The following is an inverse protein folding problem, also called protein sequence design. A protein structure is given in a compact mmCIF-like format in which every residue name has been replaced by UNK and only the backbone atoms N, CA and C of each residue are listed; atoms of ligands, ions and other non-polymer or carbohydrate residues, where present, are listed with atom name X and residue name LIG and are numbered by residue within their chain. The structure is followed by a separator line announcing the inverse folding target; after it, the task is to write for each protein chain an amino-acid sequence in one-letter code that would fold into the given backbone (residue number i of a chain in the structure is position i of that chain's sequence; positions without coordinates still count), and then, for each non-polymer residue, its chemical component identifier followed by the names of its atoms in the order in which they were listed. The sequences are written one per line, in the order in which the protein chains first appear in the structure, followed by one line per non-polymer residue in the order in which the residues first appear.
data_IF_008959760737
#
_entry.id   IF_008959760737
#
_cell.length_a   1.000
_cell.length_b   1.000
_cell.length_c   1.000
_cell.angle_alpha   90.00
_cell.angle_beta   90.00
_cell.angle_gamma   90.00
#
_symmetry.space_group_name_H-M   'P 1'
#
loop_
_entity.id
_entity.type
_entity.pdbx_description
1 polymer ?
#
# COMPACT_ATOMS: atom_id res chain seq x y z
N UNK A 1 -4.93 -12.65 36.18
CA UNK A 1 -4.27 -11.07 35.24
C UNK A 1 -5.62 -10.63 34.83
N UNK A 2 -5.93 -9.07 35.03
CA UNK A 2 -6.71 -8.40 34.29
C UNK A 2 -6.69 -7.69 33.06
N UNK A 3 -7.52 -8.66 32.15
CA UNK A 3 -7.37 -8.02 30.92
C UNK A 3 -8.25 -6.84 30.05
N UNK A 4 -7.95 -6.40 29.38
CA UNK A 4 -8.77 -5.19 28.71
C UNK A 4 -10.18 -5.96 27.80
N UNK A 5 -9.55 -6.42 27.09
CA UNK A 5 -10.26 -6.67 25.88
C UNK A 5 -9.96 -8.20 25.64
N UNK A 6 -10.76 -9.39 25.92
CA UNK A 6 -10.90 -10.56 25.17
C UNK A 6 -11.69 -10.71 23.73
N UNK A 7 -11.11 -11.52 22.56
CA UNK A 7 -11.79 -12.23 21.85
C UNK A 7 -11.75 -13.54 21.59
N UNK A 8 -12.82 -13.74 22.01
CA UNK A 8 -13.32 -14.82 21.80
C UNK A 8 -13.85 -16.32 20.73
N UNK A 9 -13.67 -17.34 20.45
CA UNK A 9 -14.51 -18.24 19.62
C UNK A 9 -13.84 -17.88 18.10
N UNK A 10 -12.99 -17.58 17.64
CA UNK A 10 -12.59 -16.89 16.67
C UNK A 10 -11.29 -17.83 15.88
N UNK A 11 -11.70 -17.45 14.52
CA UNK A 11 -10.52 -18.88 13.95
C UNK A 11 -9.32 -17.83 14.02
N UNK A 12 -8.38 -17.75 14.62
CA UNK A 12 -6.91 -16.65 14.62
C UNK A 12 -6.33 -17.24 13.00
N UNK A 13 -6.37 -16.43 12.56
CA UNK A 13 -5.25 -16.67 11.18
C UNK A 13 -3.81 -15.83 11.36
N UNK A 14 -2.80 -16.65 10.82
CA UNK A 14 -1.56 -15.91 10.77
C UNK A 14 -0.93 -16.86 9.54
N UNK A 15 0.25 -15.73 9.10
CA UNK A 15 0.55 -16.22 7.57
C UNK A 15 1.49 -17.77 8.08
N UNK A 16 1.34 -18.79 8.46
CA UNK A 16 1.88 -20.06 8.85
C UNK A 16 0.35 -21.23 9.42
N UNK A 17 -0.70 -20.89 10.42
CA UNK A 17 -0.63 -21.50 10.61
C UNK A 17 -2.69 -21.23 10.98
N UNK A 18 -3.30 -21.81 11.43
CA UNK A 18 -4.58 -21.15 11.48
C UNK A 18 -5.28 -22.34 12.62
N UNK A 19 -6.38 -21.92 13.56
CA UNK A 19 -6.30 -22.52 14.44
C UNK A 19 -7.65 -22.06 15.33
N UNK A 20 -8.47 -22.54 16.12
CA UNK A 20 -9.58 -21.84 17.14
C UNK A 20 -9.11 -21.21 18.39
N UNK A 21 -8.80 -19.79 18.86
CA UNK A 21 -8.00 -19.45 20.15
C UNK A 21 -8.68 -18.43 21.03
N UNK A 22 -9.10 -17.91 21.57
CA UNK A 22 -8.79 -16.84 22.32
C UNK A 22 -8.22 -15.79 22.56
N UNK A 23 -7.87 -14.68 22.46
CA UNK A 23 -7.39 -13.97 22.31
C UNK A 23 -6.81 -12.73 23.25
N UNK A 24 -6.37 -12.57 24.25
CA UNK A 24 -6.42 -11.52 25.47
C UNK A 24 -5.49 -10.15 25.47
N UNK A 25 -6.11 -9.47 25.67
CA UNK A 25 -5.39 -8.31 25.01
C UNK A 25 -5.52 -7.44 26.63
N UNK A 26 -3.68 -6.67 26.59
CA UNK A 26 -3.79 -5.86 28.28
C UNK A 26 -2.33 -4.48 27.62
N UNK A 27 -2.85 -3.44 27.88
CA UNK A 27 -2.10 -2.34 27.75
C UNK A 27 -2.21 -2.48 26.35
N UNK A 28 -2.88 -2.41 25.21
CA UNK A 28 -2.98 -2.41 24.09
C UNK A 28 -1.78 -3.74 23.17
N UNK A 29 -1.27 -4.54 24.06
CA UNK A 29 -0.53 -5.48 23.37
C UNK A 29 -1.16 -7.00 23.85
N UNK A 30 -0.97 -7.89 22.69
CA UNK A 30 -1.25 -9.20 22.87
C UNK A 30 -0.80 -9.75 24.15
N UNK A 31 -1.61 -10.12 25.00
CA UNK A 31 -1.17 -10.42 26.21
C UNK A 31 -1.00 -12.14 26.83
N UNK A 32 -2.10 -12.58 25.84
CA UNK A 32 -2.34 -14.12 25.98
C UNK A 32 -2.98 -14.76 24.37
N UNK A 33 -2.66 -15.95 24.15
CA UNK A 33 -3.29 -16.29 23.02
C UNK A 33 -3.48 -18.07 23.36
N UNK A 34 -4.51 -18.75 23.44
CA UNK A 34 -5.33 -20.15 24.04
C UNK A 34 -6.66 -20.27 24.15
N UNK A 35 -7.09 -20.96 24.38
CA UNK A 35 -8.50 -21.57 24.50
C UNK A 35 -8.73 -21.50 25.99
N UNK A 36 -9.81 -21.10 25.77
CA UNK A 36 -11.02 -21.19 27.17
C UNK A 36 -10.38 -20.21 28.41
N UNK A 37 -9.89 -18.47 27.66
CA UNK A 37 -8.92 -17.79 28.66
C UNK A 37 -9.97 -16.95 29.68
N UNK A 38 -9.52 -16.71 30.69
CA UNK A 38 -10.51 -16.64 31.94
C UNK A 38 -11.08 -14.94 31.76
N UNK A 39 -12.28 -14.95 31.61
CA UNK A 39 -13.13 -13.49 31.39
C UNK A 39 -13.29 -12.65 32.39
N UNK A 40 -12.90 -13.27 33.54
CA UNK A 40 -13.38 -12.59 34.69
C UNK A 40 -12.50 -11.34 34.90
N UNK A 41 -13.40 -10.34 35.45
CA UNK A 41 -12.25 -9.30 35.42
C UNK A 41 -11.79 -8.72 34.74
N UNK A 42 -12.47 -9.21 33.26
CA UNK A 42 -12.07 -8.21 31.83
C UNK A 42 -13.41 -7.12 31.32
N UNK A 43 -12.71 -5.98 31.12
CA UNK A 43 -13.55 -4.83 30.53
C UNK A 43 -14.37 -5.48 29.66
N UNK A 44 -13.83 -5.71 28.94
CA UNK A 44 -14.56 -6.16 27.27
C UNK A 44 -14.65 -7.26 26.76
N UNK A 45 -15.42 -7.85 26.06
CA UNK A 45 -15.57 -9.48 25.49
C UNK A 45 -15.94 -9.20 24.48
N UNK A 46 -15.25 -9.50 23.19
CA UNK A 46 -15.89 -9.76 22.07
C UNK A 46 -15.78 -10.87 21.09
N UNK A 47 -16.80 -11.14 20.56
CA UNK A 47 -17.09 -12.61 20.03
C UNK A 47 -17.19 -12.19 18.66
N UNK A 48 -16.07 -13.96 18.58
CA UNK A 48 -15.90 -14.04 16.90
C UNK A 48 -16.13 -15.07 16.54
N UNK A 49 -17.50 -15.77 17.28
CA UNK A 49 -17.66 -17.02 16.28
C UNK A 49 -18.34 -16.79 14.99
N UNK A 50 -17.68 -17.87 14.56
CA UNK A 50 -17.27 -18.26 13.14
C UNK A 50 -17.03 -17.00 12.08
N UNK A 51 -15.76 -15.94 13.12
CA UNK A 51 -15.28 -14.84 11.94
C UNK A 51 -13.99 -15.69 12.08
N UNK A 52 -13.00 -15.01 11.48
CA UNK A 52 -11.64 -14.78 11.18
C UNK A 52 -10.70 -13.77 12.31
N UNK A 53 -10.07 -13.83 12.98
CA UNK A 53 -9.00 -13.19 14.17
C UNK A 53 -8.06 -13.40 12.57
N UNK A 54 -7.51 -11.80 12.29
CA UNK A 54 -6.42 -11.70 11.52
C UNK A 54 -5.70 -10.31 12.33
N UNK A 55 -4.47 -10.55 11.92
CA UNK A 55 -3.80 -9.60 12.25
C UNK A 55 -4.38 -7.81 11.30
N UNK A 56 -3.86 -7.12 12.34
CA UNK A 56 -4.37 -5.87 11.09
C UNK A 56 -3.47 -5.16 9.85
N UNK A 57 -3.97 -4.79 8.72
CA UNK A 57 -3.78 -4.94 7.55
C UNK A 57 -2.48 -3.57 7.64
N UNK A 58 -1.76 -4.33 6.93
CA UNK A 58 -0.67 -2.64 6.49
C UNK A 58 -0.84 -2.35 5.35
N UNK A 59 -1.11 -1.15 5.07
CA UNK A 59 -0.25 -0.57 3.54
C UNK A 59 0.31 -0.28 3.44
N UNK A 60 1.25 -0.75 2.62
CA UNK A 60 2.48 0.34 2.43
C UNK A 60 2.77 1.42 1.29
N UNK A 61 1.71 1.76 0.91
CA UNK A 61 1.67 2.54 -0.25
C UNK A 61 0.66 3.35 -0.67
N UNK A 62 0.58 4.40 0.16
CA UNK A 62 0.18 5.47 0.24
C UNK A 62 -0.08 7.20 0.12
N UNK A 63 -0.84 8.22 0.13
CA UNK A 63 -0.65 9.30 -0.91
C UNK A 63 -1.38 10.50 -0.05
N UNK A 64 -1.51 10.38 1.37
CA UNK A 64 -2.72 11.40 1.93
C UNK A 64 -1.88 12.22 1.91
N UNK A 65 -2.71 13.77 2.26
CA UNK A 65 -2.67 14.84 2.01
C UNK A 65 -1.62 15.52 1.12
N UNK A 66 -1.42 14.75 -0.22
CA UNK A 66 -0.28 14.78 -1.07
C UNK A 66 -0.30 16.04 -2.24
N UNK A 67 0.35 16.77 -2.53
CA UNK A 67 0.35 17.77 -3.40
C UNK A 67 0.79 17.15 -4.91
N UNK A 68 0.07 17.36 -5.68
CA UNK A 68 0.06 16.37 -7.10
C UNK A 68 -0.71 17.10 -8.44
N UNK A 69 -0.20 16.84 -9.08
CA UNK A 69 -1.27 17.70 -10.39
C UNK A 69 -1.82 18.75 -10.12
N UNK A 70 -1.34 19.84 -9.72
CA UNK A 70 -1.89 21.34 -9.35
C UNK A 70 -3.05 21.64 -8.59
N UNK A 71 -2.92 20.25 -7.55
CA UNK A 71 -3.96 20.19 -6.79
C UNK A 71 -3.52 19.22 -5.36
N UNK A 72 -4.63 18.71 -4.17
CA UNK A 72 -3.78 17.97 -3.35
C UNK A 72 -4.48 16.69 -3.06
N UNK A 73 -4.25 15.39 -2.71
CA UNK A 73 -5.03 14.49 -2.81
C UNK A 73 -6.26 14.71 -1.84
N UNK A 74 -7.39 14.17 -2.03
CA UNK A 74 -8.51 14.52 -1.45
C UNK A 74 -8.45 14.04 0.46
N UNK A 75 -8.14 12.68 0.39
CA UNK A 75 -7.96 12.28 1.53
C UNK A 75 -6.36 13.04 2.60
N UNK A 76 -6.66 13.51 3.71
CA UNK A 76 -5.71 13.84 4.97
C UNK A 76 -5.34 12.57 5.61
N UNK A 77 -4.58 12.82 6.22
CA UNK A 77 -4.28 11.37 7.52
C UNK A 77 -5.40 11.06 8.42
N UNK A 78 -6.58 12.22 8.93
CA UNK A 78 -8.06 11.63 9.64
C UNK A 78 -8.71 11.20 8.43
N UNK A 79 -8.90 11.56 7.07
CA UNK A 79 -10.05 10.75 6.60
C UNK A 79 -9.54 9.62 6.25
N UNK A 80 -8.55 9.25 5.77
CA UNK A 80 -7.77 8.17 4.78
C UNK A 80 -7.46 6.92 5.83
N UNK A 81 -6.57 7.54 6.94
CA UNK A 81 -6.53 6.73 7.82
C UNK A 81 -7.72 6.05 8.62
N UNK A 82 -8.63 7.01 8.87
CA UNK A 82 -10.34 6.04 9.04
C UNK A 82 -10.82 5.30 7.90
N UNK A 83 -10.66 5.78 6.92
CA UNK A 83 -11.22 5.27 5.63
C UNK A 83 -10.58 3.78 5.81
N UNK A 84 -9.08 3.75 5.67
CA UNK A 84 -8.11 2.52 6.38
C UNK A 84 -8.50 1.17 7.22
N UNK A 85 -9.13 2.17 8.40
CA UNK A 85 -9.58 1.41 9.59
C UNK A 85 -11.01 0.55 9.13
N UNK A 86 -11.57 0.93 8.57
CA UNK A 86 -13.03 0.56 8.06
C UNK A 86 -12.56 -0.92 7.36
N UNK A 87 -12.00 -0.42 6.24
CA UNK A 87 -10.81 -1.83 5.34
C UNK A 87 -10.33 -2.78 6.38
N UNK A 88 -9.96 -2.42 7.55
CA UNK A 88 -9.05 -3.56 8.47
C UNK A 88 -7.66 -3.32 8.62
N UNK A 89 -7.52 -2.21 7.87
CA UNK A 89 -5.53 -1.63 7.34
C UNK A 89 -5.41 -0.34 8.95
N UNK A 90 -4.80 -1.04 9.95
CA UNK A 90 -4.44 -0.65 10.95
C UNK A 90 -3.06 0.44 10.98
N UNK A 91 -2.18 0.13 10.40
CA UNK A 91 -0.99 1.10 9.84
C UNK A 91 -0.87 1.04 8.81
N UNK A 92 -0.38 2.54 8.24
CA UNK A 92 0.01 2.37 6.71
C UNK A 92 1.24 3.37 6.97
N UNK A 93 2.17 2.61 5.93
CA UNK A 93 3.49 3.59 5.63
C UNK A 93 3.07 4.44 4.03
N UNK A 94 2.85 6.20 4.07
CA UNK A 94 2.71 7.02 3.19
C UNK A 94 3.86 7.65 2.53
N UNK A 95 3.75 8.11 1.68
CA UNK A 95 5.48 8.89 1.20
C UNK A 95 5.30 10.23 1.50
N UNK A 96 6.37 10.46 1.70
CA UNK A 96 6.97 12.06 1.97
C UNK A 96 8.06 12.68 1.33
N UNK A 97 7.14 13.97 0.45
CA UNK A 97 7.68 14.14 -0.73
C UNK A 97 9.14 15.41 -0.34
N UNK A 98 9.98 14.88 -1.01
CA UNK A 98 11.25 16.11 -1.29
C UNK A 98 10.90 17.04 -2.22
N UNK A 99 11.19 18.35 -1.96
CA UNK A 99 10.88 19.26 -3.05
C UNK A 99 12.75 19.33 -3.39
N UNK A 100 12.39 19.47 -4.95
CA UNK A 100 13.66 19.58 -5.29
C UNK A 100 14.74 20.62 -4.56
N UNK A 101 16.22 20.00 -4.39
CA UNK A 101 17.04 21.17 -3.68
C UNK A 101 16.62 21.27 -2.56
N UNK A 102 15.65 20.70 -1.70
CA UNK A 102 15.59 20.67 -0.36
C UNK A 102 15.90 19.43 0.33
N UNK A 103 16.07 19.60 2.05
CA UNK A 103 16.79 18.43 2.91
C UNK A 103 15.51 17.78 2.61
N UNK A 104 16.21 16.01 2.42
CA UNK A 104 15.03 15.22 2.93
C UNK A 104 13.89 14.87 4.36
N UNK A 105 15.08 15.98 5.33
CA UNK A 105 14.67 16.29 6.75
C UNK A 105 13.16 16.64 6.40
N UNK A 106 13.54 18.11 5.76
CA UNK A 106 11.95 19.25 5.49
C UNK A 106 11.11 18.31 5.36
N UNK A 107 11.12 17.13 4.49
CA UNK A 107 9.86 16.09 3.80
C UNK A 107 9.60 15.74 4.83
N UNK A 108 10.24 14.50 6.12
CA UNK A 108 10.03 14.05 7.31
C UNK A 108 9.59 14.92 7.60
N UNK A 109 9.47 16.03 8.46
CA UNK A 109 9.15 16.80 9.24
C UNK A 109 7.73 17.76 9.03
N UNK A 110 7.68 17.68 7.58
CA UNK A 110 6.33 18.22 7.21
C UNK A 110 5.53 17.30 6.89
N UNK A 111 5.52 16.17 6.29
CA UNK A 111 4.67 14.72 6.82
C UNK A 111 4.40 14.70 8.24
N UNK A 112 5.12 14.87 9.59
CA UNK A 112 5.10 14.44 10.55
C UNK A 112 3.88 15.64 10.92
N UNK A 113 4.37 16.92 10.78
CA UNK A 113 3.36 17.83 11.10
C UNK A 113 2.06 17.74 10.54
N UNK A 114 1.70 16.75 9.19
CA UNK A 114 0.45 17.02 8.75
C UNK A 114 -0.57 15.46 9.43
N UNK A 115 0.64 14.06 9.43
CA UNK A 115 0.03 13.29 10.31
C UNK A 115 0.03 13.25 11.66
N UNK A 116 0.45 13.97 12.98
CA UNK A 116 0.61 13.03 14.19
C UNK A 116 -0.73 13.90 15.06
N UNK A 117 -1.57 14.61 14.21
CA UNK A 117 -2.62 15.18 15.38
C UNK A 117 -3.83 14.79 14.35
N UNK A 118 -3.94 14.27 13.69
CA UNK A 118 -4.99 13.64 12.63
C UNK A 118 -5.12 12.09 12.64
N UNK A 119 -4.17 11.27 12.35
CA UNK A 119 -3.73 10.36 12.00
C UNK A 119 -5.02 9.18 12.92
N UNK A 120 -5.33 8.41 12.71
CA UNK A 120 -6.24 7.32 13.49
C UNK A 120 -5.45 6.32 13.42
N UNK A 121 -4.87 5.32 12.80
CA UNK A 121 -3.96 4.15 12.83
C UNK A 121 -2.81 4.89 12.98
N UNK A 122 -1.82 4.07 13.32
CA UNK A 122 -0.72 3.55 13.27
C UNK A 122 -0.05 4.01 12.02
N UNK A 123 0.99 5.03 11.83
CA UNK A 123 1.98 5.45 10.47
C UNK A 123 3.37 4.85 10.59
N UNK A 124 4.12 5.15 9.06
CA UNK A 124 5.26 5.81 8.66
C UNK A 124 5.71 6.65 8.02
N UNK A 125 6.57 6.27 7.67
CA UNK A 125 6.80 6.71 5.93
C UNK A 125 8.07 6.11 4.86
N UNK A 126 8.01 6.76 4.32
CA UNK A 126 9.00 6.40 2.97
C UNK A 126 9.24 7.64 2.36
N UNK A 127 10.18 8.12 2.09
CA UNK A 127 11.03 9.36 1.91
C UNK A 127 11.29 9.45 0.38
N UNK A 128 10.38 10.36 -0.59
CA UNK A 128 10.60 10.50 -2.16
C UNK A 128 12.01 11.38 -1.95
N UNK A 129 13.03 11.04 -2.77
CA UNK A 129 14.05 11.28 -3.54
C UNK A 129 13.82 11.99 -4.99
N UNK A 130 13.83 13.41 -5.30
CA UNK A 130 14.13 14.11 -6.02
C UNK A 130 14.89 14.89 -6.43
N UNK A 131 16.53 14.83 -5.63
CA UNK A 131 17.44 15.23 -6.46
C UNK A 131 18.35 13.79 -5.69
N UNK A 132 19.77 13.66 -5.89
CA UNK A 132 20.88 13.23 -5.06
C UNK A 132 21.99 13.52 -5.18
N UNK A 133 22.28 14.61 -4.15
CA UNK A 133 23.82 14.71 -3.61
C UNK A 133 24.36 14.40 -2.43
N UNK A 134 25.54 14.41 -2.49
CA UNK A 134 25.98 14.33 -1.37
C UNK A 134 25.37 14.51 -0.26
N UNK A 135 24.46 15.33 0.04
CA UNK A 135 23.93 15.88 1.57
C UNK A 135 23.37 14.99 1.67
N UNK A 136 21.49 14.94 0.45
CA UNK A 136 20.85 13.89 0.85
C UNK A 136 20.94 12.50 1.02
N UNK A 137 22.18 12.38 0.62
CA UNK A 137 22.70 10.52 0.79
C UNK A 137 23.19 10.57 2.17
N UNK A 138 23.92 11.63 2.72
CA UNK A 138 23.80 12.05 4.48
C UNK A 138 22.74 11.63 5.32
N UNK A 139 21.82 12.37 4.50
CA UNK A 139 20.53 12.60 5.24
C UNK A 139 19.82 11.31 5.17
N UNK A 140 19.92 10.28 4.04
CA UNK A 140 19.70 9.14 4.46
C UNK A 140 20.18 8.19 5.16
N UNK A 141 21.19 8.36 5.73
CA UNK A 141 21.85 7.81 6.90
C UNK A 141 21.46 7.92 8.27
N UNK A 142 20.80 9.54 8.18
CA UNK A 142 20.10 10.35 9.80
C UNK A 142 18.72 9.29 9.76
N UNK A 143 18.28 9.46 8.75
CA UNK A 143 16.87 9.10 8.53
C UNK A 143 16.71 7.70 8.78
N UNK A 144 17.47 6.79 8.33
CA UNK A 144 17.76 5.31 8.64
C UNK A 144 17.88 5.00 10.44
N UNK A 145 18.44 5.84 10.91
CA UNK A 145 18.56 5.80 12.69
C UNK A 145 17.75 6.58 13.07
N UNK A 146 16.79 7.02 13.05
CA UNK A 146 15.29 7.73 13.19
C UNK A 146 14.02 7.49 13.21
N UNK A 147 14.35 5.70 12.11
CA UNK A 147 13.09 4.68 11.68
C UNK A 147 12.80 4.87 10.48
N UNK A 148 13.35 5.64 9.51
CA UNK A 148 12.69 6.13 8.24
C UNK A 148 13.56 5.08 7.62
N UNK A 149 13.24 3.92 7.04
CA UNK A 149 14.32 3.14 6.59
C UNK A 149 14.34 2.55 4.94
N UNK A 150 13.57 3.89 4.40
CA UNK A 150 13.22 3.53 3.06
C UNK A 150 13.45 4.93 2.16
N UNK A 151 13.00 4.51 1.50
CA UNK A 151 13.28 5.51 0.27
C UNK A 151 12.83 5.23 -1.20
N UNK A 152 12.00 6.57 -1.51
CA UNK A 152 11.27 6.30 -3.09
C UNK A 152 11.67 7.06 -4.05
N UNK A 153 12.49 6.23 -5.68
CA UNK A 153 13.18 6.59 -6.56
C UNK A 153 11.90 6.38 -7.76
N UNK A 154 11.96 7.32 -8.70
CA UNK A 154 11.35 7.02 -9.96
C UNK A 154 12.13 7.54 -11.13
N UNK A 155 11.95 6.16 -11.60
CA UNK A 155 12.48 6.44 -13.04
C UNK A 155 11.44 6.81 -14.31
N UNK A 156 10.45 7.45 -13.98
CA UNK A 156 9.80 8.27 -14.87
C UNK A 156 9.50 9.87 -13.73
N UNK A 157 8.23 10.65 -14.93
CA UNK A 157 7.76 11.87 -14.35
C UNK A 157 9.28 12.97 -14.81
N UNK A 158 10.04 12.97 -16.22
CA UNK A 158 10.81 14.03 -16.39
C UNK A 158 10.45 15.36 -16.22
N UNK A 159 11.71 15.68 -15.45
CA UNK A 159 11.61 17.39 -15.12
C UNK A 159 10.88 17.10 -13.23
N UNK A 160 10.20 16.53 -12.96
CA UNK A 160 9.41 16.39 -11.21
C UNK A 160 10.24 15.55 -10.54
N UNK A 161 10.28 13.83 -10.57
CA UNK A 161 10.51 13.22 -9.85
C UNK A 161 11.70 12.66 -10.34
N UNK A 162 11.84 11.78 -11.75
CA UNK A 162 12.78 10.94 -12.79
C UNK A 162 14.29 11.83 -12.11
N UNK A 163 14.80 10.45 -11.80
CA UNK A 163 16.51 10.60 -11.59
C UNK A 163 17.19 9.57 -12.24
N UNK A 164 18.49 10.07 -12.76
CA UNK A 164 19.11 9.48 -13.79
C UNK A 164 19.44 8.03 -13.25
N UNK A 165 20.36 6.92 -13.68
CA UNK A 165 20.70 5.89 -13.68
C UNK A 165 21.85 6.00 -12.00
N UNK A 166 22.83 6.82 -12.72
CA UNK A 166 24.06 7.22 -11.97
C UNK A 166 23.10 8.00 -10.18
N UNK A 167 22.15 8.91 -10.35
CA UNK A 167 21.96 9.09 -8.43
C UNK A 167 21.13 7.55 -8.13
N UNK A 168 20.50 6.83 -9.13
CA UNK A 168 19.69 5.91 -8.47
C UNK A 168 20.66 4.87 -8.09
N UNK A 169 22.20 4.57 -8.65
CA UNK A 169 23.38 3.71 -8.04
C UNK A 169 23.63 4.01 -6.88
N UNK A 170 24.10 5.26 -6.98
CA UNK A 170 24.55 5.87 -5.79
C UNK A 170 23.31 5.98 -4.61
N UNK A 171 21.96 5.95 -4.97
CA UNK A 171 21.08 5.62 -3.37
C UNK A 171 21.07 4.66 -3.09
N UNK A 172 21.11 3.54 -4.21
CA UNK A 172 21.22 1.64 -3.75
C UNK A 172 22.47 1.53 -2.83
N UNK A 173 23.42 1.54 -3.61
CA UNK A 173 24.93 1.82 -2.87
C UNK A 173 25.00 2.27 -1.59
N UNK A 174 24.06 3.43 -0.76
CA UNK A 174 23.43 3.96 0.19
C UNK A 174 22.99 3.05 1.18
N UNK A 175 22.09 2.55 0.40
CA UNK A 175 21.00 1.54 1.16
C UNK A 175 21.56 0.44 1.65
N UNK A 176 22.63 -0.27 0.73
CA UNK A 176 23.30 -1.55 1.19
C UNK A 176 24.16 -1.53 2.53
N UNK A 177 24.65 -0.19 2.48
CA UNK A 177 25.04 -0.27 3.64
C UNK A 177 24.62 0.33 4.65
N UNK A 178 23.39 1.02 4.79
CA UNK A 178 22.81 1.01 5.84
C UNK A 178 21.74 0.39 6.30
N UNK A 179 21.19 -0.38 5.73
CA UNK A 179 20.74 -1.44 5.73
C UNK A 179 18.72 -0.91 5.29
N UNK A 180 18.89 -0.08 4.98
CA UNK A 180 17.38 0.52 4.15
C UNK A 180 17.15 -0.38 2.89
N UNK A 181 15.94 0.20 2.33
CA UNK A 181 15.43 -0.06 1.32
C UNK A 181 15.12 0.84 0.15
N UNK A 182 15.29 0.48 -1.01
CA UNK A 182 14.61 1.34 -2.16
C UNK A 182 13.59 0.94 -2.32
N UNK A 183 12.16 1.81 -2.66
CA UNK A 183 11.18 1.57 -3.10
C UNK A 183 11.15 2.16 -4.70
N UNK A 184 11.14 1.65 -5.79
CA UNK A 184 10.97 2.16 -7.34
C UNK A 184 10.03 1.86 -8.04
N UNK A 185 9.94 3.42 -8.58
CA UNK A 185 8.77 3.21 -10.04
C UNK A 185 9.23 3.08 -11.03
N UNK A 186 8.92 1.80 -11.29
CA UNK A 186 9.84 1.51 -12.72
C UNK A 186 8.90 1.84 -13.90
N UNK A 187 9.04 2.66 -14.57
CA UNK A 187 8.70 3.00 -16.05
C UNK A 187 9.43 4.07 -16.68
N UNK A 188 9.85 3.54 -17.82
CA UNK A 188 10.58 4.44 -18.91
C UNK A 188 10.01 5.40 -19.30
N UNK A 189 10.52 6.49 -18.72
CA UNK A 189 9.71 7.96 -18.43
C UNK A 189 10.03 8.51 -19.48
N UNK A 190 11.23 8.65 -20.19
CA UNK A 190 12.01 9.03 -21.62
C UNK A 190 11.45 8.90 -22.59
N UNK A 191 11.52 7.31 -22.46
CA UNK A 191 10.53 7.11 -24.29
C UNK A 191 8.92 6.99 -24.05
N UNK A 192 8.33 7.27 -22.69
CA UNK A 192 6.94 7.38 -22.45
C UNK A 192 6.50 9.10 -22.65
N UNK A 193 7.48 9.89 -22.54
CA UNK A 193 7.57 11.50 -22.42
C UNK A 193 7.49 12.06 -24.12
N UNK A 194 8.13 11.06 -25.10
CA UNK A 194 8.14 11.31 -26.45
C UNK A 194 6.97 10.41 -26.93
N UNK A 195 6.06 9.64 -26.62
CA UNK A 195 4.94 8.75 -27.00
C UNK A 195 3.91 9.93 -26.46
N UNK A 196 4.22 10.62 -25.05
CA UNK A 196 2.84 11.30 -25.46
C UNK A 196 3.00 12.70 -26.15
N UNK A 197 4.29 13.11 -26.09
CA UNK A 197 4.23 13.95 -26.58
C UNK A 197 3.83 13.93 -28.35
N UNK A 198 4.29 12.80 -29.11
CA UNK A 198 3.55 12.42 -30.21
C UNK A 198 1.55 12.63 -30.27
N UNK A 199 1.18 11.55 -29.06
CA UNK A 199 -0.27 11.31 -29.19
C UNK A 199 -1.14 12.78 -29.22
N UNK A 200 -0.56 14.05 -27.94
CA UNK A 200 -1.05 15.33 -27.94
C UNK A 200 -0.75 16.21 -29.51
N UNK A 201 0.37 15.74 -30.40
CA UNK A 201 0.58 16.19 -31.81
C UNK A 201 -0.40 16.31 -32.76
N UNK A 202 -1.07 14.44 -32.51
CA UNK A 202 -2.22 13.93 -33.41
C UNK A 202 -3.43 14.82 -32.89
N UNK A 203 -3.79 14.86 -31.49
CA UNK A 203 -4.82 15.98 -30.99
C UNK A 203 -5.44 14.42 -30.03
N UNK A 204 -4.81 13.81 -29.86
CA UNK A 204 -5.09 12.33 -29.19
C UNK A 204 -4.76 13.02 -27.44
N UNK A 205 -6.00 13.44 -26.86
CA UNK A 205 -6.53 14.04 -25.69
C UNK A 205 -7.11 13.12 -24.65
N UNK A 206 -8.05 12.31 -24.96
CA UNK A 206 -8.91 11.74 -23.96
C UNK A 206 -8.51 10.87 -23.14
N UNK A 207 -8.89 10.54 -21.80
CA UNK A 207 -8.49 9.87 -20.88
C UNK A 207 -7.47 8.94 -21.12
N UNK A 208 -8.24 7.72 -22.19
CA UNK A 208 -7.70 6.35 -22.72
C UNK A 208 -5.82 6.25 -22.94
N UNK A 209 -5.67 7.83 -23.33
CA UNK A 209 -4.18 8.30 -23.94
C UNK A 209 -3.60 7.72 -23.01
N UNK A 210 -3.54 8.38 -21.52
CA UNK A 210 -2.91 8.07 -20.57
C UNK A 210 -2.30 6.76 -20.48
N UNK A 211 -3.18 5.30 -20.70
CA UNK A 211 -2.96 3.97 -20.80
C UNK A 211 -2.14 3.79 -22.07
N UNK A 212 -2.62 4.30 -23.26
CA UNK A 212 -2.03 3.69 -24.40
C UNK A 212 -0.57 4.39 -24.66
N UNK A 213 -0.59 5.70 -24.26
CA UNK A 213 0.91 5.88 -24.06
C UNK A 213 1.86 5.54 -23.13
N UNK A 214 1.73 4.21 -22.39
CA UNK A 214 2.40 3.82 -21.47
C UNK A 214 2.37 2.23 -21.37
N UNK A 215 3.29 1.74 -22.87
CA UNK A 215 2.86 0.38 -23.01
C UNK A 215 3.79 -0.59 -21.65
N UNK A 216 3.52 -2.09 -21.77
CA UNK A 216 3.57 -2.29 -20.73
C UNK A 216 5.35 -3.18 -20.70
N UNK A 217 5.77 -2.74 -22.20
CA UNK A 217 7.37 -2.80 -22.52
C UNK A 217 8.19 -1.91 -21.97
N UNK A 218 7.58 -0.77 -21.61
CA UNK A 218 8.18 0.73 -20.77
C UNK A 218 8.53 0.31 -18.99
N UNK A 219 7.29 -0.42 -18.96
CA UNK A 219 7.64 -0.83 -17.37
C UNK A 219 8.70 -2.28 -17.40
N UNK A 220 8.93 -3.31 -18.09
CA UNK A 220 9.22 -4.58 -18.02
C UNK A 220 10.74 -3.70 -17.98
N UNK A 221 11.15 -3.17 -18.94
CA UNK A 221 12.86 -2.17 -19.37
C UNK A 221 13.00 -1.61 -18.08
N UNK A 222 12.36 -0.64 -17.43
CA UNK A 222 12.56 -0.08 -16.27
C UNK A 222 12.30 -1.28 -14.95
N UNK A 223 11.81 -1.76 -15.15
CA UNK A 223 12.17 -2.91 -14.06
C UNK A 223 13.49 -3.89 -14.18
N UNK A 224 13.95 -4.33 -15.28
CA UNK A 224 15.27 -4.74 -15.55
C UNK A 224 16.49 -4.17 -15.48
N UNK A 225 16.10 -2.61 -15.80
CA UNK A 225 16.92 -1.91 -15.42
C UNK A 225 17.64 -1.28 -13.75
N UNK A 226 16.02 -1.10 -13.09
CA UNK A 226 16.51 -1.22 -11.85
C UNK A 226 16.93 -2.48 -11.19
N UNK A 227 16.37 -3.53 -11.26
CA UNK A 227 16.76 -4.94 -10.87
C UNK A 227 18.03 -4.58 -11.16
N UNK A 228 18.96 -4.45 -12.35
CA UNK A 228 20.19 -4.89 -12.84
C UNK A 228 20.95 -3.42 -12.07
N UNK A 229 20.56 -2.43 -11.49
CA UNK A 229 21.26 -1.53 -10.86
C UNK A 229 21.30 -1.69 -9.43
N UNK A 230 20.55 -2.40 -8.84
CA UNK A 230 20.24 -3.08 -7.66
C UNK A 230 21.31 -4.18 -7.33
N UNK A 231 21.70 -5.09 -8.33
CA UNK A 231 22.23 -6.37 -8.10
C UNK A 231 23.88 -5.88 -8.38
N UNK A 232 24.34 -4.62 -9.34
CA UNK A 232 25.63 -4.03 -9.66
C UNK A 232 25.85 -2.99 -7.97
N UNK A 233 25.04 -2.81 -6.71
CA UNK A 233 25.28 -1.82 -5.65
C UNK A 233 24.99 -3.18 -4.96
N UNK A 234 25.03 -4.26 -5.00
CA UNK A 234 24.63 -5.09 -3.76
C UNK A 234 23.43 -4.98 -2.96
N UNK A 235 22.52 -4.16 -3.66
CA UNK A 235 21.42 -3.68 -2.56
C UNK A 235 20.23 -4.41 -2.58
N UNK A 236 19.06 -4.53 -2.14
CA UNK A 236 17.71 -4.86 -1.96
C UNK A 236 17.13 -4.31 -2.65
N UNK A 237 16.39 -4.52 -3.56
CA UNK A 237 15.06 -3.58 -3.83
C UNK A 237 13.77 -3.72 -3.56
N UNK A 238 12.92 -2.77 -4.05
CA UNK A 238 11.32 -3.22 -4.09
C UNK A 238 10.42 -2.31 -5.20
N UNK A 239 10.16 -3.17 -5.90
CA UNK A 239 9.42 -2.89 -6.77
C UNK A 239 8.33 -2.29 -6.64
N UNK A 240 7.52 -1.26 -6.26
CA UNK A 240 6.25 -0.73 -6.23
C UNK A 240 4.94 -0.87 -7.82
N UNK A 241 3.85 -1.06 -7.04
CA UNK A 241 2.79 -0.97 -7.58
C UNK A 241 3.01 -1.75 -9.05
N UNK A 242 3.31 -2.73 -9.38
CA UNK A 242 3.99 -3.20 -10.84
C UNK A 242 2.46 -3.71 -11.12
N UNK A 243 2.15 -3.86 -12.56
CA UNK A 243 0.71 -3.35 -12.93
C UNK A 243 0.79 -4.73 -14.46
N UNK A 244 1.74 -5.40 -15.05
CA UNK A 244 1.56 -6.22 -16.41
C UNK A 244 2.60 -7.02 -16.06
N UNK A 245 2.19 -8.38 -16.98
CA UNK A 245 3.03 -9.67 -16.80
C UNK A 245 4.73 -9.43 -17.34
N UNK A 246 4.90 -8.45 -17.67
CA UNK A 246 5.89 -8.15 -18.38
C UNK A 246 7.24 -7.68 -17.34
N UNK A 247 6.56 -6.91 -16.56
CA UNK A 247 7.47 -6.45 -15.30
C UNK A 247 7.30 -7.95 -14.59
N UNK A 248 6.02 -8.27 -14.14
CA UNK A 248 6.49 -9.25 -13.12
C UNK A 248 7.68 -10.73 -13.51
N UNK A 249 7.81 -11.20 -14.98
CA UNK A 249 8.44 -11.86 -15.86
C UNK A 249 10.18 -11.05 -15.29
N UNK A 250 10.10 -10.07 -15.07
CA UNK A 250 11.44 -9.35 -14.51
C UNK A 250 12.04 -9.83 -13.35
N UNK A 251 11.10 -9.35 -12.19
CA UNK A 251 11.21 -9.76 -10.84
C UNK A 251 10.99 -10.68 -10.72
N UNK A 252 10.56 -12.12 -11.43
CA UNK A 252 10.61 -13.63 -11.49
C UNK A 252 12.10 -14.12 -11.74
N UNK A 253 11.77 -13.71 -12.69
CA UNK A 253 13.90 -13.95 -12.89
C UNK A 253 14.53 -13.90 -12.01
N UNK A 254 14.60 -12.42 -11.80
CA UNK A 254 16.12 -12.04 -10.45
C UNK A 254 15.75 -13.03 -9.36
N UNK A 255 14.52 -13.01 -8.51
CA UNK A 255 14.46 -13.91 -7.82
C UNK A 255 14.47 -15.34 -7.87
N UNK A 256 14.47 -16.44 -9.13
CA UNK A 256 14.90 -17.47 -9.69
C UNK A 256 16.69 -17.42 -9.82
N UNK A 257 17.07 -16.32 -9.46
CA UNK A 257 18.79 -16.20 -9.38
C UNK A 257 19.06 -15.91 -8.16
N UNK A 258 18.22 -15.90 -7.20
CA UNK A 258 18.12 -15.54 -5.50
C UNK A 258 18.66 -14.36 -5.36
N UNK A 259 17.93 -12.75 -6.24
CA UNK A 259 18.87 -11.45 -6.00
C UNK A 259 17.71 -11.21 -4.97
N UNK A 260 17.72 -10.74 -4.09
CA UNK A 260 16.99 -9.86 -3.07
C UNK A 260 15.80 -8.89 -3.78
N UNK A 261 14.90 -8.93 -4.27
CA UNK A 261 14.04 -8.36 -5.44
C UNK A 261 12.53 -8.72 -4.48
N UNK A 262 11.86 -7.69 -4.17
CA UNK A 262 10.41 -7.54 -3.68
C UNK A 262 9.42 -6.88 -4.74
N UNK A 263 8.50 -7.32 -4.89
CA UNK A 263 7.70 -6.54 -5.64
C UNK A 263 5.97 -6.32 -5.20
N UNK A 264 5.22 -5.66 -4.69
CA UNK A 264 3.65 -5.54 -4.89
C UNK A 264 3.21 -5.18 -6.20
N UNK A 265 1.93 -5.25 -6.34
CA UNK A 265 0.50 -5.11 -6.94
C UNK A 265 -0.37 -4.40 -6.30
N UNK A 266 -1.29 -3.72 -6.67
CA UNK A 266 -2.77 -3.15 -5.81
C UNK A 266 -3.96 -3.89 -6.64
N UNK A 267 -4.76 -3.38 -6.20
CA UNK A 267 -6.33 -3.84 -6.23
C UNK A 267 -7.03 -3.98 -7.61
N UNK A 268 -6.46 -2.31 -8.10
CA UNK A 268 -6.80 -1.90 -9.42
C UNK A 268 -6.35 -3.17 -10.41
N UNK A 269 -4.97 -3.10 -10.66
CA UNK A 269 -4.28 -4.22 -11.39
C UNK A 269 -5.21 -5.60 -11.54
N UNK A 270 -5.66 -6.03 -10.40
CA UNK A 270 -6.14 -7.58 -9.95
C UNK A 270 -7.74 -7.53 -10.79
N UNK A 271 -8.23 -6.08 -11.05
CA UNK A 271 -9.82 -6.54 -10.79
C UNK A 271 -10.61 -5.16 -12.11
N UNK A 272 -9.58 -4.41 -12.21
CA UNK A 272 -9.72 -3.13 -13.65
C UNK A 272 -9.03 -3.58 -14.77
N UNK A 273 -9.53 -3.04 -16.20
CA UNK A 273 -8.29 -3.27 -16.95
C UNK A 273 -8.74 -2.20 -17.77
N UNK A 274 -8.19 -1.88 -19.04
CA UNK A 274 -8.24 -1.02 -20.10
C UNK A 274 -9.38 -0.87 -20.61
N UNK A 275 -10.63 -1.52 -20.78
CA UNK A 275 -11.47 -1.49 -20.97
C UNK A 275 -12.17 -0.25 -20.30
N UNK A 276 -11.92 0.14 -18.91
CA UNK A 276 -12.98 0.82 -18.20
C UNK A 276 -12.66 2.21 -18.70
N UNK A 277 -11.43 2.07 -19.49
CA UNK A 277 -11.74 3.64 -19.97
C UNK A 277 -12.44 4.01 -20.81
N UNK A 278 -13.01 3.36 -21.21
CA UNK A 278 -14.09 2.80 -22.66
C UNK A 278 -15.49 3.43 -22.38
N UNK A 279 -15.23 3.76 -20.80
CA UNK A 279 -16.80 4.55 -19.95
C UNK A 279 -17.40 6.00 -21.05
N UNK A 280 -17.90 6.11 -20.78
CA UNK A 280 -18.86 7.61 -22.15
C UNK A 280 -18.18 8.80 -21.11
N UNK A 281 -18.04 9.56 -22.73
CA UNK A 281 -17.74 10.73 -22.37
C UNK A 281 -16.27 11.20 -21.47
N UNK A 282 -16.21 11.82 -20.02
CA UNK A 282 -15.15 11.65 -19.34
C UNK A 282 -14.83 10.91 -17.95
N UNK A 283 -15.80 10.21 -18.05
CA UNK A 283 -15.59 9.02 -17.07
C UNK A 283 -14.55 7.87 -16.82
N UNK A 284 -13.83 7.73 -17.87
CA UNK A 284 -12.52 7.33 -18.15
C UNK A 284 -11.75 8.05 -17.10
N UNK A 285 -11.52 9.54 -16.62
CA UNK A 285 -10.57 9.81 -16.17
C UNK A 285 -10.48 9.60 -14.88
N UNK A 286 -11.19 8.48 -14.24
CA UNK A 286 -11.59 7.70 -12.81
C UNK A 286 -10.55 6.85 -12.95
N UNK A 287 -9.80 6.44 -13.36
CA UNK A 287 -9.21 5.21 -14.07
C UNK A 287 -7.79 5.97 -14.42
N UNK A 288 -7.68 6.80 -14.44
CA UNK A 288 -5.94 7.78 -14.55
C UNK A 288 -5.39 7.34 -13.25
N UNK A 289 -4.27 6.64 -13.29
CA UNK A 289 -3.15 6.88 -11.73
C UNK A 289 -1.74 5.87 -13.21
N UNK A 290 -0.66 5.89 -12.23
CA UNK A 290 0.47 5.73 -13.07
C UNK A 290 1.21 4.47 -12.27
N UNK A 291 1.59 2.95 -12.59
CA UNK A 291 1.30 2.74 -13.59
C UNK A 291 -0.25 2.93 -14.26
N UNK A 292 -0.52 3.00 -15.36
CA UNK A 292 -2.32 2.85 -16.21
C UNK A 292 -2.59 1.09 -16.18
N UNK A 293 -3.97 1.10 -16.43
CA UNK A 293 -4.83 -0.11 -16.47
C UNK A 293 -3.92 -0.54 -17.46
N UNK A 294 -4.12 -2.40 -17.56
CA UNK A 294 -3.52 -3.19 -18.68
C UNK A 294 -4.69 -3.76 -19.08
N UNK A 295 -4.77 -4.13 -20.54
CA UNK A 295 -5.03 -5.19 -20.65
C UNK A 295 -5.54 -6.80 -19.69
N UNK A 296 -7.03 -6.86 -20.10
CA UNK A 296 -7.61 -8.55 -18.65
C UNK A 296 -6.74 -9.22 -18.52
N UNK A 297 -5.87 -9.71 -19.41
CA UNK A 297 -5.17 -11.17 -19.37
C UNK A 297 -3.82 -10.91 -18.61
N UNK A 298 -3.84 -9.80 -18.50
CA UNK A 298 -2.48 -9.57 -16.79
C UNK A 298 -2.66 -9.94 -15.66
N UNK A 299 -4.69 -9.66 -15.75
CA UNK A 299 -4.86 -10.09 -14.14
C UNK A 299 -4.29 -11.47 -13.49
N UNK A 300 -4.58 -12.55 -14.24
CA UNK A 300 -4.77 -13.95 -14.14
C UNK A 300 -3.09 -14.40 -14.07
N UNK A 301 -2.48 -13.25 -14.49
CA UNK A 301 -0.89 -13.68 -14.18
C UNK A 301 -0.28 -13.04 -13.09
N UNK A 302 -0.97 -11.85 -12.37
CA UNK A 302 -0.75 -11.14 -11.63
C UNK A 302 -1.10 -11.98 -10.49
N UNK A 303 -2.35 -12.55 -10.40
CA UNK A 303 -3.19 -13.11 -9.52
C UNK A 303 -2.19 -14.87 -9.55
N UNK A 304 -1.14 -15.25 -10.02
CA UNK A 304 -0.73 -16.57 -10.23
C UNK A 304 0.71 -16.07 -9.83
N UNK A 305 1.17 -14.84 -9.56
CA UNK A 305 1.87 -14.12 -9.36
C UNK A 305 2.04 -13.99 -7.52
N UNK A 306 1.06 -13.27 -7.32
CA UNK A 306 0.86 -13.69 -5.73
C UNK A 306 0.19 -14.78 -4.97
N UNK A 307 0.11 -16.03 -6.16
CA UNK A 307 0.06 -17.40 -5.71
C UNK A 307 0.88 -18.26 -5.37
N UNK A 308 2.07 -17.49 -5.88
CA UNK A 308 3.54 -18.45 -5.98
C UNK A 308 4.64 -17.61 -5.70
N UNK A 309 4.52 -16.50 -4.78
CA UNK A 309 5.53 -16.23 -3.71
C UNK A 309 6.22 -14.80 -5.34
N UNK A 310 5.69 -14.49 -6.31
CA UNK A 310 6.45 -13.91 -7.33
C UNK A 310 5.94 -12.38 -6.71
N UNK A 311 4.97 -11.75 -6.21
CA UNK A 311 4.75 -10.68 -5.31
C UNK A 311 4.37 -11.07 -4.36
N UNK A 312 4.91 -10.27 -3.29
CA UNK A 312 5.22 -10.35 -1.75
C UNK A 312 4.02 -9.76 -1.28
N UNK A 313 3.58 -8.50 -1.63
CA UNK A 313 2.80 -7.24 -1.11
C UNK A 313 1.60 -7.13 -1.78
N UNK A 314 0.21 -7.10 -1.27
CA UNK A 314 -1.00 -5.82 -1.69
C UNK A 314 -1.05 -4.69 -1.35
N UNK A 315 -0.42 -3.51 -2.31
CA UNK A 315 -0.64 -2.08 -1.01
C UNK A 315 -2.12 -1.49 -2.22
N UNK A 316 -2.25 -0.05 -2.08
CA UNK A 316 -3.52 0.28 -2.44
C UNK A 316 -2.31 1.42 -3.69
N UNK A 317 -2.07 1.68 -3.41
CA UNK A 317 -1.36 3.49 -4.50
C UNK A 317 -2.47 4.35 -4.30
N UNK A 318 -3.07 4.03 -2.74
CA UNK A 318 -4.02 5.53 -2.22
C UNK A 318 -3.59 6.48 -2.31
N UNK A 319 -3.95 7.24 -3.58
CA UNK A 319 -3.99 8.82 -4.12
C UNK A 319 -4.99 9.62 -4.99
N UNK A 320 -5.85 9.63 -4.00
CA UNK A 320 -7.47 9.98 -4.70
C UNK A 320 -7.74 11.25 -4.91
N UNK A 321 -8.43 11.85 -5.96
CA UNK A 321 -8.90 12.75 -6.58
C UNK A 321 -10.33 13.15 -6.73
N UNK A 322 -10.81 13.83 -6.18
CA UNK A 322 -12.47 14.06 -6.37
C UNK A 322 -12.73 14.14 -8.03
N UNK A 323 -13.69 13.39 -8.75
CA UNK A 323 -14.02 13.56 -9.74
C UNK A 323 -14.43 14.96 -11.03
N UNK A 324 -15.32 14.75 -10.12
CA UNK A 324 -15.71 16.77 -10.27
C UNK A 324 -14.43 17.50 -9.40
N UNK A 325 -13.95 18.72 -10.02
CA UNK A 325 -13.35 19.84 -9.92
C UNK A 325 -11.60 19.51 -9.92
N UNK A 326 -11.03 17.94 -9.74
CA UNK A 326 -10.13 17.37 -9.21
C UNK A 326 -9.51 16.47 -10.68
N UNK A 327 -10.43 15.66 -11.26
CA UNK A 327 -9.56 15.09 -12.45
C UNK A 327 -10.45 15.96 -13.54
N UNK A 328 -11.32 16.72 -13.48
CA UNK A 328 -12.11 17.45 -14.61
C UNK A 328 -10.90 18.54 -15.08
N UNK A 329 -10.13 18.73 -14.20
CA UNK A 329 -8.77 19.44 -14.94
C UNK A 329 -7.72 19.03 -16.00
N UNK A 330 -8.06 18.06 -16.13
CA UNK A 330 -7.54 17.47 -17.00
C UNK A 330 -8.41 16.87 -18.19
N UNK A 331 -9.93 17.78 -18.37
CA UNK A 331 -10.49 17.95 -19.54
C UNK A 331 -10.39 17.49 -21.01
N UNK A 332 -9.34 18.81 -21.24
CA UNK A 332 -9.00 18.73 -22.55
C UNK A 332 -7.43 18.36 -22.80
N UNK A 333 -6.75 17.63 -21.81
CA UNK A 333 -5.91 16.84 -21.97
C UNK A 333 -5.19 15.75 -20.96
N UNK A 334 -5.57 14.75 -21.33
CA UNK A 334 -5.31 13.44 -20.23
C UNK A 334 -4.20 14.15 -19.57
N UNK A 335 -2.65 14.54 -19.66
CA UNK A 335 -1.63 15.16 -19.03
C UNK A 335 -2.01 15.74 -18.02
N UNK A 336 -3.07 16.56 -17.57
CA UNK A 336 -3.32 17.07 -16.85
C UNK A 336 -4.37 17.16 -15.52
N UNK A 337 -5.18 15.48 -16.07
CA UNK A 337 -5.41 14.39 -15.13
C UNK A 337 -4.32 14.10 -14.14
N UNK A 338 -5.27 14.54 -12.74
CA UNK A 338 -3.90 14.34 -11.54
C UNK A 338 -4.42 12.30 -11.39
N UNK A 339 -3.10 11.81 -11.40
CA UNK A 339 -2.98 10.75 -11.58
C UNK A 339 -3.24 10.29 -9.93
N UNK A 340 -4.12 9.12 -10.00
CA UNK A 340 -4.53 8.62 -8.31
C UNK A 340 -5.87 7.98 -8.51
N UNK A 341 -6.35 7.08 -7.56
CA UNK A 341 -7.06 6.77 -7.20
C UNK A 341 -7.50 5.90 -5.93
N UNK A 342 -9.04 5.39 -5.11
CA UNK A 342 -9.48 5.68 -3.95
C UNK A 342 -9.53 4.12 -4.01
N UNK A 343 -8.44 3.62 -3.21
CA UNK A 343 -8.30 1.99 -2.61
C UNK A 343 -8.58 2.00 -1.67
N UNK A 344 -7.69 2.31 -0.40
CA UNK A 344 -7.70 2.16 0.93
C UNK A 344 -8.68 1.33 1.80
N UNK A 345 -9.97 1.83 1.64
CA UNK A 345 -10.82 0.74 2.47
C UNK A 345 -11.10 -0.57 1.82
N UNK A 346 -10.70 -0.36 0.38
CA UNK A 346 -11.63 -1.98 -0.04
C UNK A 346 -10.26 -2.94 -0.28
N UNK A 347 -9.37 -2.98 -0.06
CA UNK A 347 -8.40 -3.45 -0.19
C UNK A 347 -7.90 -4.82 0.03
N UNK A 348 -8.66 -5.00 1.44
CA UNK A 348 -8.74 -6.36 1.86
C UNK A 348 -9.84 -6.94 1.94
N UNK A 349 -11.06 -6.44 1.54
CA UNK A 349 -11.76 -7.02 1.07
C UNK A 349 -12.01 -7.72 -0.43
N UNK A 350 -11.63 -6.87 -1.25
CA UNK A 350 -11.06 -7.17 -2.62
C UNK A 350 -10.20 -8.12 -2.91
N UNK A 351 -9.35 -8.27 -2.10
CA UNK A 351 -7.96 -9.49 -2.04
C UNK A 351 -8.57 -10.60 -0.94
N UNK A 352 -9.40 -10.62 -0.15
CA UNK A 352 -9.79 -11.70 0.14
C UNK A 352 -10.58 -12.39 -0.54
N UNK A 353 -12.18 -11.60 -1.23
CA UNK A 353 -13.10 -12.21 -1.91
C UNK A 353 -12.30 -12.56 -3.36
N UNK A 354 -10.93 -12.12 -4.31
CA UNK A 354 -10.72 -12.39 -5.15
C UNK A 354 -9.68 -13.73 -5.03
N UNK A 355 -9.24 -13.57 -3.49
CA UNK A 355 -7.73 -14.58 -3.34
C UNK A 355 -8.33 -15.69 -2.85
N UNK A 356 -8.96 -15.51 -1.69
CA UNK A 356 -9.58 -16.53 -0.62
C UNK A 356 -10.94 -17.49 -1.09
N UNK A 357 -11.63 -16.10 -0.96
CA UNK A 357 -13.06 -16.99 -1.41
C UNK A 357 -13.19 -17.68 -2.56
N UNK A 358 -12.48 -17.05 -3.79
CA UNK A 358 -12.33 -17.85 -4.99
C UNK A 358 -11.53 -19.16 -5.47
N UNK A 359 -10.82 -19.00 -4.27
CA UNK A 359 -9.78 -20.66 -3.81
C UNK A 359 -8.62 -20.49 -4.60
N UNK A 360 -8.36 -18.95 -5.11
CA UNK A 360 -7.08 -19.33 -5.54
C UNK A 360 -5.78 -19.27 -4.61
N UNK A 361 -5.87 -18.86 -3.47
CA UNK A 361 -4.69 -19.15 -2.46
C UNK A 361 -5.20 -18.98 -0.98
N UNK A 362 -4.85 -19.87 0.05
CA UNK A 362 -5.24 -19.60 1.49
C UNK A 362 -5.24 -18.61 2.41
N UNK A 363 -6.51 -18.60 3.39
CA UNK A 363 -6.50 -17.12 4.42
C UNK A 363 -4.83 -17.14 4.59
N UNK A 364 -4.29 -18.00 5.13
CA UNK A 364 -2.32 -17.55 5.56
C UNK A 364 -1.56 -16.75 4.30
N UNK A 365 -2.23 -17.40 3.04
CA UNK A 365 -1.64 -16.32 2.16
C UNK A 365 -1.68 -14.81 2.36
N UNK A 366 -3.70 -14.45 2.38
CA UNK A 366 -3.84 -13.52 2.13
C UNK A 366 -3.09 -12.80 3.74
N UNK A 367 -3.02 -13.57 4.82
CA UNK A 367 -2.42 -12.34 5.76
C UNK A 367 -1.23 -12.03 5.63
N UNK A 368 -0.48 -13.09 5.08
CA UNK A 368 1.29 -13.09 4.43
C UNK A 368 1.32 -11.79 3.69
N UNK A 369 0.64 -11.48 2.59
CA UNK A 369 0.19 -10.69 1.36
C UNK A 369 -0.02 -9.12 1.82
N UNK A 370 -1.04 -9.00 2.84
CA UNK A 370 -1.63 -7.78 3.09
C UNK A 370 -1.18 -7.40 5.07
N UNK A 371 -0.30 -8.29 5.73
CA UNK A 371 0.07 -8.01 7.09
C UNK A 371 1.62 -8.10 7.09
N UNK A 372 1.67 -9.28 7.23
CA UNK A 372 3.18 -10.01 7.58
C UNK A 372 4.22 -10.13 7.03
N UNK A 373 4.38 -9.82 5.49
CA UNK A 373 5.47 -9.13 4.58
C UNK A 373 5.74 -8.29 4.40
N UNK A 374 4.46 -7.12 4.11
CA UNK A 374 4.66 -5.94 4.52
C UNK A 374 5.16 -5.24 6.21
N UNK A 375 5.21 -6.06 6.91
CA UNK A 375 6.06 -5.51 8.24
C UNK A 375 7.00 -6.03 8.40
N UNK A 376 7.37 -7.31 8.14
CA UNK A 376 8.98 -7.87 7.48
C UNK A 376 9.81 -7.36 6.61
N UNK A 377 9.54 -6.71 5.34
CA UNK A 377 10.26 -6.11 4.24
C UNK A 377 10.46 -4.44 5.15
N UNK A 378 9.36 -3.81 5.60
CA UNK A 378 9.45 -2.92 6.24
C UNK A 378 9.57 -2.12 7.82
N UNK A 379 10.23 -3.39 8.48
CA UNK A 379 11.33 -3.30 9.78
C UNK A 379 9.87 -3.25 10.69
N UNK A 380 9.02 -3.31 10.83
CA UNK A 380 7.47 -3.81 11.69
C UNK A 380 7.55 -4.84 12.60
N UNK A 381 7.66 -6.06 12.03
CA UNK A 381 7.99 -7.08 12.42
C UNK A 381 8.51 -7.91 13.32
N UNK A 382 8.61 -7.76 14.90
CA UNK A 382 6.86 -9.21 15.12
C UNK A 382 6.11 -7.56 15.84
N UNK A 383 6.24 -6.74 15.80
CA UNK A 383 5.32 -5.50 16.53
C UNK A 383 4.41 -5.12 15.86
N UNK A 384 4.00 -5.66 14.80
CA UNK A 384 3.39 -5.68 13.62
C UNK A 384 2.98 -6.77 12.69
N UNK A 385 1.89 -7.09 12.26
CA UNK A 385 2.15 -8.01 11.15
C UNK A 385 2.04 -9.53 11.57
N UNK A 386 1.17 -9.94 13.27
CA UNK A 386 1.06 -11.20 13.39
C UNK A 386 0.00 -10.97 14.70
N UNK A 387 -0.06 -12.47 15.30
CA UNK A 387 -1.15 -12.19 16.78
C UNK A 387 -0.01 -13.41 17.59
N UNK A 388 1.09 -12.81 18.21
CA UNK A 388 2.07 -13.32 19.07
C UNK A 388 2.04 -12.44 20.34
N UNK A 389 2.10 -13.11 21.35
CA UNK A 389 2.58 -12.13 22.68
C UNK A 389 3.27 -11.53 22.61
N UNK A 390 3.00 -10.45 23.31
CA UNK A 390 3.73 -8.91 23.18
C UNK A 390 4.10 -8.03 22.03
N UNK A 391 3.17 -8.36 20.56
CA UNK A 391 2.74 -7.37 19.57
C UNK A 391 1.59 -6.87 19.56
N UNK A 392 1.82 -5.52 19.31
CA UNK A 392 0.54 -4.72 19.45
C UNK A 392 -0.63 -5.43 18.99
N UNK A 393 -1.96 -4.96 19.30
CA UNK A 393 -3.30 -5.85 19.42
C UNK A 393 -3.65 -4.73 18.57
N UNK A 394 -2.88 -5.03 16.89
CA UNK A 394 -3.62 -4.30 16.22
C UNK A 394 -4.31 -5.85 15.38
N UNK A 395 -5.74 -6.12 15.41
CA UNK A 395 -6.49 -6.86 15.32
C UNK A 395 -8.01 -6.66 14.17
N UNK A 396 -8.05 -7.80 13.55
CA UNK A 396 -8.93 -7.63 12.77
C UNK A 396 -10.66 -8.95 12.67
N UNK A 397 -11.67 -8.44 13.72
CA UNK A 397 -12.12 -9.66 13.50
C UNK A 397 -13.12 -9.46 12.13
N UNK A 398 -13.06 -10.92 11.29
CA UNK A 398 -13.19 -10.68 10.06
C UNK A 398 -14.46 -11.65 9.62
N UNK A 399 -15.49 -11.25 8.78
CA UNK A 399 -16.56 -12.02 9.08
C UNK A 399 -16.42 -12.12 7.13
N UNK A 400 -15.82 -13.59 7.24
CA UNK A 400 -15.31 -14.43 6.05
C UNK A 400 -16.57 -14.57 4.99
N UNK A 401 -18.11 -14.54 5.81
CA UNK A 401 -19.54 -14.50 4.68
C UNK A 401 -20.13 -13.44 4.35
N UNK A 402 -19.53 -12.23 4.98
CA UNK A 402 -20.64 -10.84 4.67
C UNK A 402 -20.06 -10.53 3.35
N UNK A 403 -21.53 -10.03 2.84
CA UNK A 403 -21.26 -9.64 1.07
C UNK A 403 -21.35 -8.11 0.73
N UNK A 404 -20.66 -7.61 0.12
CA UNK A 404 -20.88 -5.99 0.43
C UNK A 404 -20.90 -5.88 -1.69
N UNK A 405 -21.84 -5.03 -2.03
CA UNK A 405 -21.11 -4.20 -3.32
C UNK A 405 -20.97 -3.07 -3.13
N UNK A 406 -19.55 -2.97 -3.52
CA UNK A 406 -18.44 -1.25 -3.23
C UNK A 406 -19.44 -0.50 -4.05
N UNK A 407 -19.40 1.01 -3.15
CA UNK A 407 -20.24 1.87 -3.81
C UNK A 407 -19.31 3.46 -3.24
N UNK A 408 -19.47 4.41 -4.35
CA UNK A 408 -19.27 5.81 -3.58
C UNK A 408 -20.29 6.01 -2.42
N UNK A 409 -21.52 5.59 -2.66
CA UNK A 409 -22.41 5.71 -1.27
C UNK A 409 -22.13 4.94 0.11
N UNK A 410 -21.41 4.66 -0.10
CA UNK A 410 -20.96 3.44 1.38
C UNK A 410 -19.75 3.66 1.68
N UNK A 411 -18.91 3.95 0.95
CA UNK A 411 -17.16 4.34 1.60
C UNK A 411 -16.69 5.58 2.50
N UNK A 412 -15.69 5.61 2.92
CA UNK A 412 -15.63 6.38 4.07
C UNK A 412 -14.42 7.29 3.50
N UNK A 413 -13.49 7.51 2.34
CA UNK A 413 -12.98 7.75 1.41
C UNK A 413 -13.82 9.08 1.37
N UNK A 414 -13.10 10.37 1.49
CA UNK A 414 -13.23 12.05 1.26
C UNK A 414 -13.12 11.97 -0.31
N UNK A 415 -13.55 11.32 -1.21
CA UNK A 415 -13.84 11.44 -2.88
C UNK A 415 -14.96 10.96 -3.72
N UNK A 416 -15.65 11.47 -4.40
CA UNK A 416 -17.18 11.69 -5.12
C UNK A 416 -17.12 10.31 -6.03
N UNK A 417 -16.55 9.28 -6.34
CA UNK A 417 -16.12 8.21 -6.89
C UNK A 417 -15.59 6.88 -6.37
N UNK A 418 -16.20 5.78 -6.87
CA UNK A 418 -15.19 4.78 -6.08
C UNK A 418 -14.78 3.89 -7.63
N UNK A 419 -13.48 3.64 -7.94
CA UNK A 419 -13.02 2.96 -9.23
C UNK A 419 -13.16 2.01 -9.64
N UNK A 420 -13.79 1.16 -7.93
CA UNK A 420 -14.69 -0.38 -8.18
C UNK A 420 -16.12 -0.37 -7.71
N UNK A 421 -16.76 1.09 -8.46
CA UNK A 421 -18.17 0.89 -8.03
C UNK A 421 -18.51 -0.32 -8.55
N UNK A 422 -19.79 -0.75 -8.16
CA UNK A 422 -20.65 -2.14 -8.22
C UNK A 422 -20.06 -3.62 -8.22
N UNK A 423 -18.76 -3.21 -7.76
CA UNK A 423 -17.44 -4.67 -8.35
C UNK A 423 -18.36 -5.27 -6.26
N UNK A 424 -18.76 -6.99 -6.75
CA UNK A 424 -19.86 -7.61 -5.40
C UNK A 424 -18.55 -8.35 -4.38
N UNK A 425 -17.84 -8.32 -3.33
CA UNK A 425 -17.04 -8.57 -2.44
C UNK A 425 -17.28 -10.02 -1.74
N UNK A 426 -16.83 -10.96 -1.22
CA UNK A 426 -17.55 -11.99 -0.26
C UNK A 426 -16.26 -11.84 1.00
N UNK A 427 -16.77 -11.27 2.22
CA UNK A 427 -15.43 -11.20 3.39
C UNK A 427 -15.06 -9.31 3.69
N UNK A 428 -15.48 -9.35 4.63
CA UNK A 428 -15.55 -7.93 5.06
C UNK A 428 -15.22 -7.93 6.97
N UNK A 429 -14.11 -7.00 6.95
CA UNK A 429 -14.41 -6.49 8.59
C UNK A 429 -14.95 -6.01 9.38
N UNK A 430 -15.29 -6.74 10.90
CA UNK A 430 -16.79 -6.44 11.54
C UNK A 430 -16.27 -5.52 12.36
N UNK A 431 -15.02 -6.25 12.68
CA UNK A 431 -14.50 -5.21 14.21
C UNK A 431 -13.08 -5.09 14.15
N UNK A 432 -12.74 -3.79 13.89
CA UNK A 432 -10.99 -3.34 13.73
C UNK A 432 -10.46 -2.68 15.13
N UNK A 433 -9.37 -3.32 15.75
CA UNK A 433 -8.47 -2.72 16.71
C UNK A 433 -7.38 -2.60 16.46
N UNK A 434 -6.86 -1.00 17.28
CA UNK A 434 -5.61 -0.62 16.59
C UNK A 434 -5.11 -0.34 18.11
N UNK A 435 -3.98 -1.01 18.28
CA UNK A 435 -3.38 -1.34 19.84
C UNK A 435 -4.33 -1.56 21.19
N UNK A 436 -5.24 -2.58 20.50
CA UNK A 436 -6.30 -3.11 21.76
C UNK A 436 -7.44 -2.20 21.49
N UNK A 437 -7.42 -0.96 21.07
CA UNK A 437 -8.37 -0.20 21.50
C UNK A 437 -9.87 -0.43 19.67
N UNK A 438 -10.90 -0.62 20.07
CA UNK A 438 -11.91 -0.92 18.70
C UNK A 438 -11.88 0.41 18.28
N UNK A 439 -11.44 0.71 16.71
CA UNK A 439 -12.10 2.13 16.46
C UNK A 439 -12.92 2.10 14.97
N UNK A 440 -13.18 0.44 14.82
CA UNK A 440 -14.30 0.20 13.47
C UNK A 440 -15.29 -0.75 14.05
N UNK A 441 -17.11 -0.88 14.83
CA UNK A 441 -17.47 -2.05 14.78
C UNK A 441 -18.79 -1.72 14.08
N UNK A 442 -18.97 -2.74 12.99
CA UNK A 442 -19.93 -2.84 12.07
C UNK A 442 -19.74 -1.49 11.33
N UNK A 443 -20.78 -0.51 10.83
CA UNK A 443 -21.01 0.47 10.50
C UNK A 443 -20.58 1.74 11.11
N UNK A 444 -19.63 1.77 12.03
CA UNK A 444 -19.50 2.71 13.30
C UNK A 444 -18.00 3.11 13.21
N UNK A 445 -17.45 4.27 12.74
CA UNK A 445 -16.27 4.44 13.58
C UNK A 445 -16.68 5.12 14.96
N UNK A 446 -15.35 4.53 15.69
CA UNK A 446 -15.29 4.52 17.51
C UNK A 446 -14.08 5.20 17.60
N UNK A 447 -12.57 5.02 16.81
CA UNK A 447 -11.77 5.77 16.74
C UNK A 447 -11.41 7.33 16.94
N UNK A 448 -10.20 8.20 16.96
CA UNK A 448 -9.95 9.51 16.98
C UNK A 448 -9.16 10.07 16.18
N UNK A 449 -9.11 11.58 16.10
CA UNK A 449 -8.07 12.11 15.09
C UNK A 449 -6.89 11.82 16.38
N UNK A 450 -5.84 12.12 15.81
CA UNK A 450 -4.53 12.08 16.44
C UNK A 450 -4.57 10.70 17.70
N UNK A 451 -5.09 9.64 17.60
CA UNK A 451 -4.84 8.56 18.70
C UNK A 451 -3.42 7.53 17.85
N UNK A 452 -3.29 7.45 16.21
CA UNK A 452 -2.37 7.16 15.66
C UNK A 452 -0.72 7.28 15.95
N UNK A 453 0.20 6.45 15.93
CA UNK A 453 1.21 6.77 16.09
C UNK A 453 2.33 6.63 15.30
N UNK A 454 3.51 7.40 14.91
CA UNK A 454 4.22 7.48 14.44
C UNK A 454 4.89 5.76 14.67
N UNK A 455 5.78 4.78 13.53
CA UNK A 455 6.49 4.12 14.16
C UNK A 455 7.93 4.02 13.22
N UNK A 456 8.80 4.08 14.33
CA UNK A 456 9.78 4.05 14.07
C UNK A 456 10.40 2.27 13.50
N UNK A 457 10.82 2.32 12.81
CA UNK A 457 10.79 1.02 11.92
C UNK A 457 12.31 0.51 11.96
N UNK A 458 12.64 -0.41 12.03
CA UNK A 458 13.76 -1.48 11.95
C UNK A 458 14.38 -0.94 10.40
N UNK A 459 15.33 -1.73 10.10
CA UNK A 459 16.14 -1.64 8.84
C UNK A 459 15.38 -2.68 8.24
N UNK A 460 15.88 -3.12 6.85
CA UNK A 460 15.37 -4.09 5.74
C UNK A 460 16.44 -5.65 6.33
N UNK A 461 17.82 -5.04 6.79
CA UNK A 461 18.83 -5.73 6.93
C UNK A 461 18.44 -6.12 8.69
N UNK A 462 17.86 -5.73 9.39
CA UNK A 462 18.01 -6.04 10.43
C UNK A 462 16.89 -7.23 10.92
N UNK A 463 15.77 -7.53 9.87
CA UNK A 463 14.41 -8.69 9.99
C UNK A 463 14.60 -9.86 9.28
N UNK A 464 15.59 -9.64 7.90
CA UNK A 464 15.51 -10.16 6.81
C UNK A 464 17.13 -10.99 6.34
N UNK A 465 18.10 -10.00 7.68
CA UNK A 465 19.18 -10.38 7.30
C UNK A 465 19.89 -11.40 8.14
#
# INVERSE_FOLDING_TARGET
MTFDTIIRNGSVVTATDTYVADVAISDGKIAAVGANLPVQNTIQVLDATNKLVLPGGIDVHTHLDMPFGGTTSADDFETGTRAAAFGGTTTLIDFAIQYKGQPLRQAFDTWMGKASSKAVCDYAFHCIMTDVSSGQLSEMNDLVREGVTSFKLFMAYPGVFMLDDGSIFKALQTTSKNGGLICMHAENGSAIDVIVQQALAEGKKAPKYHALTRPTTAEAEATARAIALAEMAGAPIYIVHLSCNDALEKVREARDRGLPVYAETCPQYLYLSIENFDAPGFEGAKYVFTPPLRQKWHQEKLWNGLKCDHLQVVSTDHCPFCFKEQKELGRDDFTKIPNGGPGVEHRMSLIYSGGVASGRFSANRFVELVSTTPAKLFGLYPRKGTISVGSDADLVIFDPQRRHTISANTHHMRVDYSMFEGIQVTGMPDVVLSRGRVVVQGDKFLGRAGQGQFLRRATYAQVNG
#
